data_IF_064614363394
#
_entry.id   IF_064614363394
#
_cell.length_a   1.000
_cell.length_b   1.000
_cell.length_c   1.000
_cell.angle_alpha   90.00
_cell.angle_beta   90.00
_cell.angle_gamma   90.00
#
_symmetry.space_group_name_H-M   'P 1'
#
loop_
_entity.id
_entity.type
_entity.pdbx_description
1 polymer ?
#
# COMPACT_ATOMS: atom_id res chain seq x y z
N UNK A 1 10.15 -4.45 -14.97
CA UNK A 1 10.17 -5.12 -13.61
C UNK A 1 8.82 -5.51 -13.16
N UNK A 2 8.00 -6.50 -12.74
CA UNK A 2 6.22 -6.73 -12.24
C UNK A 2 6.64 -6.24 -10.67
N UNK A 3 5.02 -5.39 -10.99
CA UNK A 3 5.15 -5.06 -8.99
C UNK A 3 4.48 -6.51 -8.60
N UNK A 4 4.53 -7.16 -7.35
CA UNK A 4 4.01 -8.06 -6.68
C UNK A 4 3.13 -7.62 -5.65
N UNK A 5 1.69 -7.94 -5.89
CA UNK A 5 1.05 -7.93 -4.92
C UNK A 5 0.76 -9.08 -3.82
N UNK A 6 0.95 -9.26 -2.86
CA UNK A 6 0.48 -10.23 -2.10
C UNK A 6 -0.66 -10.05 -1.23
N UNK A 7 -1.65 -10.86 -0.62
CA UNK A 7 -2.94 -10.80 0.14
C UNK A 7 -2.35 -11.79 1.01
N UNK A 8 -1.91 -11.03 2.29
CA UNK A 8 -1.64 -12.21 3.95
C UNK A 8 -3.36 -11.95 4.16
N UNK A 9 -2.73 -13.65 4.48
CA UNK A 9 -3.94 -13.97 5.55
C UNK A 9 -4.58 -13.21 6.69
N UNK A 10 -5.50 -12.64 6.72
CA UNK A 10 -5.99 -11.82 7.74
C UNK A 10 -5.04 -10.63 7.79
N UNK A 11 -4.64 -10.25 6.59
CA UNK A 11 -3.34 -9.23 7.01
C UNK A 11 -3.63 -8.30 6.17
N UNK A 12 -2.50 -7.35 5.99
CA UNK A 12 -2.30 -6.22 5.10
C UNK A 12 -2.71 -6.66 3.58
N UNK A 13 -2.37 -6.18 2.34
CA UNK A 13 -1.89 -6.07 0.89
C UNK A 13 -0.58 -5.82 1.09
N UNK A 14 0.16 -6.89 0.97
CA UNK A 14 1.72 -6.16 0.59
C UNK A 14 2.26 -6.01 -0.57
N UNK A 15 2.68 -4.49 -1.16
CA UNK A 15 2.79 -4.31 -1.99
C UNK A 15 4.22 -4.16 -2.52
N UNK A 16 5.07 -4.95 -3.38
CA UNK A 16 6.80 -4.57 -3.34
C UNK A 16 7.05 -4.31 -4.85
N UNK A 17 7.86 -3.93 -4.93
CA UNK A 17 8.42 -2.92 -6.43
C UNK A 17 8.26 -1.74 -6.53
N UNK A 18 7.96 -1.21 -8.09
CA UNK A 18 7.53 0.30 -8.44
C UNK A 18 6.46 0.07 -8.76
N UNK A 19 5.52 1.40 -7.58
CA UNK A 19 4.15 1.95 -7.80
C UNK A 19 4.02 2.74 -7.56
N UNK A 20 3.08 3.68 -7.40
CA UNK A 20 2.79 4.95 -6.77
C UNK A 20 1.62 4.69 -6.61
N UNK A 21 1.11 5.50 -5.08
CA UNK A 21 -0.34 5.52 -4.66
C UNK A 21 -0.77 6.55 -4.69
N UNK A 22 -1.73 6.85 -5.11
CA UNK A 22 -3.03 7.97 -5.05
C UNK A 22 -3.90 8.11 -4.69
N UNK A 23 -4.68 9.49 -3.73
CA UNK A 23 -5.71 9.48 -2.91
C UNK A 23 -6.97 9.32 -4.52
N UNK A 24 -8.21 9.94 -3.98
CA UNK A 24 -9.26 9.78 -4.83
C UNK A 24 -9.20 11.22 -5.62
N UNK A 25 -8.50 12.21 -4.82
CA UNK A 25 -7.89 13.50 -5.88
C UNK A 25 -7.30 13.95 -6.90
N UNK A 26 -6.06 12.01 -6.78
CA UNK A 26 -5.33 12.53 -7.29
C UNK A 26 -3.84 12.68 -6.70
N UNK A 27 -4.03 13.08 -5.51
CA UNK A 27 -2.83 13.24 -4.32
C UNK A 27 -1.70 11.86 -4.23
N UNK A 28 -0.67 12.07 -4.28
CA UNK A 28 0.37 10.97 -4.32
C UNK A 28 0.69 10.86 -2.29
N UNK A 29 0.61 9.51 -1.86
CA UNK A 29 1.44 9.69 -1.22
C UNK A 29 2.65 9.31 -0.68
N UNK A 30 3.07 9.95 -0.30
CA UNK A 30 4.77 9.88 0.36
C UNK A 30 4.92 8.51 1.22
N UNK A 31 5.55 7.59 0.23
CA UNK A 31 6.00 6.33 0.63
C UNK A 31 7.84 6.06 1.43
N UNK A 32 8.09 7.72 2.02
CA UNK A 32 9.58 7.94 2.11
C UNK A 32 10.40 6.83 1.70
N UNK A 33 10.26 6.58 0.46
CA UNK A 33 11.27 5.38 -0.29
C UNK A 33 11.38 4.66 0.11
N UNK A 34 10.06 3.82 0.46
CA UNK A 34 9.80 2.48 0.69
C UNK A 34 9.62 1.54 -0.43
N UNK A 35 10.07 0.85 -1.10
CA UNK A 35 10.12 0.36 -2.24
C UNK A 35 8.40 -1.12 -1.51
N UNK A 36 8.54 -1.29 -0.71
CA UNK A 36 7.58 -2.74 -0.13
C UNK A 36 6.49 -1.56 1.35
N UNK A 37 5.58 -1.94 0.73
CA UNK A 37 4.15 -1.28 1.67
C UNK A 37 2.96 -2.41 2.18
N UNK A 38 2.61 -2.10 3.38
CA UNK A 38 1.11 -2.96 3.37
C UNK A 38 0.07 -2.19 3.44
N UNK A 39 -0.89 -2.25 2.79
CA UNK A 39 -2.74 -0.83 2.41
C UNK A 39 -3.37 -2.48 3.30
N UNK A 40 -3.79 -1.30 3.88
CA UNK A 40 -5.06 -1.85 5.07
C UNK A 40 -6.13 -2.22 4.13
N UNK A 41 -6.41 -3.33 4.77
CA UNK A 41 -7.80 -4.30 3.97
C UNK A 41 -8.96 -4.80 5.25
N UNK A 42 -8.31 -4.53 6.30
CA UNK A 42 -9.45 -4.62 7.65
C UNK A 42 -10.30 -3.55 7.84
N UNK A 43 -9.89 -2.11 7.40
CA UNK A 43 -11.03 -0.91 7.92
C UNK A 43 -10.23 -0.44 9.46
N UNK A 44 -9.59 -1.27 9.99
CA UNK A 44 -9.21 -0.81 11.68
C UNK A 44 -8.00 0.07 11.33
N UNK A 45 -7.25 -0.07 10.31
CA UNK A 45 -6.20 0.78 10.42
C UNK A 45 -6.77 2.75 11.03
N UNK A 46 -5.55 3.34 12.20
CA UNK A 46 -5.95 4.54 12.30
C UNK A 46 -5.22 5.25 10.90
N UNK A 47 -4.26 5.07 10.50
CA UNK A 47 -3.61 5.32 9.88
C UNK A 47 -3.42 4.69 8.25
N UNK A 48 -4.61 4.98 7.77
CA UNK A 48 -5.69 4.65 6.37
C UNK A 48 -4.54 5.10 5.37
N UNK A 49 -3.96 5.30 4.22
CA UNK A 49 -4.65 3.43 3.48
C UNK A 49 -3.44 2.51 4.05
N UNK A 50 -2.88 2.57 4.94
CA UNK A 50 -1.44 1.73 5.76
C UNK A 50 -2.03 0.69 6.85
#
# INVERSE_FOLDING_TARGET
MSTKITINNNGSLKVEGEFTIVDRAGNTYDLAGREVIGLCRCGLSKNKPF
#
